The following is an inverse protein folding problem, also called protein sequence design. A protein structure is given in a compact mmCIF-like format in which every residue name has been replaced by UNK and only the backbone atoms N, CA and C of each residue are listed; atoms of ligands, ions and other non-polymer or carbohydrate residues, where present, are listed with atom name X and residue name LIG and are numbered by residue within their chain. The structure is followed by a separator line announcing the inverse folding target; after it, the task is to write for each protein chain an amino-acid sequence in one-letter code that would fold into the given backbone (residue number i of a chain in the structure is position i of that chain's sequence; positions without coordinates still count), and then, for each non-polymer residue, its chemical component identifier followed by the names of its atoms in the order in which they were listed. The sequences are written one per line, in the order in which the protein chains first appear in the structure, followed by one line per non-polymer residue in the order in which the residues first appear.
data_IF_652913762231
#
_entry.id   IF_652913762231
#
_cell.length_a   1.000
_cell.length_b   1.000
_cell.length_c   1.000
_cell.angle_alpha   90.00
_cell.angle_beta   90.00
_cell.angle_gamma   90.00
#
_symmetry.space_group_name_H-M   'P 1'
#
loop_
_entity.id
_entity.type
_entity.pdbx_description
1 polymer ?
#
# COMPACT_ATOMS: atom_id res chain seq x y z
N UNK A 1 16.47 -40.65 46.22
CA UNK A 1 16.60 -39.61 45.26
C UNK A 1 15.72 -39.64 44.41
N UNK A 2 15.22 -38.18 43.96
CA UNK A 2 14.14 -37.90 43.42
C UNK A 2 14.35 -36.40 42.87
N UNK A 3 14.77 -36.36 41.23
CA UNK A 3 15.00 -35.11 40.78
C UNK A 3 13.61 -34.43 40.43
N UNK A 4 13.20 -33.29 40.55
CA UNK A 4 12.09 -32.65 40.75
C UNK A 4 11.64 -31.82 38.90
N UNK A 5 10.83 -32.88 38.38
CA UNK A 5 10.01 -32.26 37.01
C UNK A 5 9.66 -30.88 37.06
N UNK A 6 10.05 -29.89 36.92
CA UNK A 6 9.44 -28.50 37.38
C UNK A 6 10.35 -27.54 36.54
N UNK A 7 10.20 -28.06 35.07
CA UNK A 7 11.19 -27.26 33.95
C UNK A 7 10.21 -27.14 32.75
N UNK A 8 8.48 -26.92 32.62
CA UNK A 8 8.46 -27.41 31.42
C UNK A 8 6.91 -26.42 31.26
N UNK A 9 7.04 -24.98 30.91
CA UNK A 9 6.47 -24.26 30.49
C UNK A 9 6.64 -22.85 30.83
N UNK A 10 6.72 -22.03 29.64
CA UNK A 10 7.28 -20.32 28.84
C UNK A 10 8.36 -20.75 28.60
N UNK A 11 8.72 -21.00 27.28
CA UNK A 11 8.91 -20.91 25.96
C UNK A 11 8.18 -19.91 25.71
N UNK A 12 8.36 -18.79 25.70
CA UNK A 12 7.05 -17.82 24.73
C UNK A 12 7.81 -18.01 23.19
N UNK A 13 6.24 -17.84 22.70
CA UNK A 13 6.41 -18.50 21.24
C UNK A 13 6.25 -17.02 20.83
N UNK A 14 7.60 -16.62 20.32
CA UNK A 14 8.49 -15.00 19.84
C UNK A 14 7.77 -15.89 18.20
N UNK A 15 6.61 -16.05 17.92
CA UNK A 15 6.15 -15.66 16.81
C UNK A 15 6.31 -14.46 16.33
N UNK A 16 7.19 -14.11 15.47
CA UNK A 16 8.70 -13.49 14.63
C UNK A 16 7.43 -13.23 13.46
N UNK A 17 6.43 -12.48 13.38
CA UNK A 17 5.95 -12.38 12.50
C UNK A 17 7.15 -11.68 11.53
N UNK A 18 7.17 -12.38 10.43
CA UNK A 18 8.05 -12.15 9.20
C UNK A 18 8.12 -10.73 8.60
N UNK A 19 8.88 -10.08 8.43
CA UNK A 19 8.79 -8.72 8.01
C UNK A 19 7.94 -8.51 6.94
N UNK A 20 7.10 -7.71 6.88
CA UNK A 20 6.34 -7.25 5.24
C UNK A 20 7.49 -7.24 4.48
N UNK A 21 6.79 -7.64 2.79
CA UNK A 21 7.37 -6.84 2.13
C UNK A 21 8.19 -5.57 1.50
N UNK A 22 9.11 -5.29 1.26
CA UNK A 22 10.42 -3.92 2.04
C UNK A 22 9.16 -3.16 1.12
N UNK A 23 8.67 -3.25 -0.03
CA UNK A 23 7.42 -2.22 -0.42
C UNK A 23 6.42 -2.03 0.31
N UNK A 24 6.32 -2.26 1.37
CA UNK A 24 5.06 -2.58 2.59
C UNK A 24 5.48 -2.05 3.77
N UNK A 25 6.67 -1.67 3.65
CA UNK A 25 7.27 -0.73 5.38
C UNK A 25 7.01 0.35 5.57
N UNK A 26 6.11 1.22 4.98
CA UNK A 26 5.68 2.30 5.15
C UNK A 26 4.62 2.17 6.39
N UNK A 27 4.99 3.14 7.66
CA UNK A 27 4.23 2.93 8.66
C UNK A 27 2.71 2.96 8.71
N UNK A 28 1.66 3.61 7.83
CA UNK A 28 0.69 3.72 7.61
C UNK A 28 0.45 2.71 6.72
N UNK A 29 0.82 1.69 5.87
CA UNK A 29 0.72 0.26 5.55
C UNK A 29 0.64 -0.56 6.49
N UNK A 30 1.66 -0.82 7.42
CA UNK A 30 1.92 -1.32 8.89
C UNK A 30 0.83 -0.98 9.68
N UNK A 31 -0.10 0.13 9.56
CA UNK A 31 -0.68 0.67 10.57
C UNK A 31 -1.88 -0.44 9.81
N UNK A 32 -2.36 -0.29 9.00
CA UNK A 32 -3.66 -0.62 8.40
C UNK A 32 -3.43 -2.48 7.87
N UNK A 33 -2.61 -2.91 7.80
CA UNK A 33 -2.39 -4.25 7.27
C UNK A 33 -2.79 -4.65 9.19
N UNK A 34 -2.13 -4.26 10.37
CA UNK A 34 -2.67 -4.52 11.35
C UNK A 34 -4.14 -4.03 12.10
N UNK A 35 -4.77 -2.83 11.26
CA UNK A 35 -6.55 -2.31 11.59
C UNK A 35 -7.36 -3.48 10.85
N UNK A 36 -6.84 -4.00 9.76
CA UNK A 36 -7.26 -4.96 8.94
C UNK A 36 -7.48 -6.47 8.84
N UNK A 37 -6.52 -6.68 10.09
CA UNK A 37 -6.30 -8.25 10.25
C UNK A 37 -5.54 -8.78 9.31
N UNK A 38 -5.00 -8.24 8.21
CA UNK A 38 -4.16 -8.94 6.84
C UNK A 38 -3.33 -9.37 7.01
N UNK A 39 -3.35 -10.86 6.83
CA UNK A 39 -2.25 -12.04 6.76
C UNK A 39 -0.99 -11.68 6.07
N UNK A 40 0.34 -12.07 6.56
CA UNK A 40 1.27 -11.53 5.19
C UNK A 40 1.05 -12.34 4.68
N UNK A 41 0.39 -13.68 4.26
CA UNK A 41 0.66 -14.53 2.78
C UNK A 41 -0.37 -13.40 2.17
N UNK A 42 -1.51 -12.85 2.68
CA UNK A 42 -2.15 -12.33 1.65
C UNK A 42 -1.05 -10.93 0.88
N UNK A 43 -0.24 -10.91 1.81
CA UNK A 43 0.46 -9.44 1.46
C UNK A 43 1.34 -9.41 0.36
N UNK A 44 1.74 -10.60 0.14
CA UNK A 44 2.75 -11.25 -0.61
C UNK A 44 1.92 -11.44 -2.37
N UNK A 45 0.40 -11.33 -2.15
CA UNK A 45 -0.20 -11.42 -3.32
C UNK A 45 -0.85 -9.89 -4.12
N UNK A 46 -0.52 -9.24 -3.26
CA UNK A 46 -1.31 -7.34 -2.99
C UNK A 46 -0.92 -6.95 -4.54
N UNK A 47 -0.11 -7.10 -5.20
CA UNK A 47 0.74 -6.80 -6.19
C UNK A 47 1.34 -7.48 -7.20
N UNK A 48 1.19 -7.82 -8.90
CA UNK A 48 1.86 -8.59 -9.42
C UNK A 48 3.19 -8.44 -9.79
N UNK A 49 3.69 -9.68 -10.58
CA UNK A 49 4.78 -9.13 -11.37
C UNK A 49 5.43 -7.98 -11.78
N UNK A 50 4.27 -6.74 -12.44
CA UNK A 50 4.43 -6.15 -12.87
C UNK A 50 4.38 -4.36 -11.70
N UNK A 51 4.06 -5.01 -10.65
CA UNK A 51 3.73 -4.59 -9.72
C UNK A 51 2.49 -3.32 -9.73
N UNK A 52 1.17 -3.58 -10.26
CA UNK A 52 -0.13 -3.76 -10.65
C UNK A 52 -0.42 -4.08 -9.32
N UNK A 53 -1.77 -3.29 -8.46
CA UNK A 53 -2.44 -4.15 -7.30
C UNK A 53 -3.39 -5.16 -8.39
N UNK A 54 -3.41 -6.28 -7.51
CA UNK A 54 -4.32 -6.80 -7.25
C UNK A 54 -5.65 -6.70 -7.18
N UNK A 55 -6.55 -6.73 -8.08
CA UNK A 55 -7.84 -5.91 -7.86
C UNK A 55 -8.59 -7.31 -6.64
N UNK A 56 -9.22 -6.79 -5.59
CA UNK A 56 -9.82 -7.83 -4.67
C UNK A 56 -10.41 -7.17 -3.32
N UNK A 57 -10.87 -7.93 -2.66
CA UNK A 57 -11.66 -7.59 -1.53
C UNK A 57 -10.27 -7.07 -0.64
N UNK A 58 -8.99 -8.16 -0.49
CA UNK A 58 -8.29 -7.54 0.74
C UNK A 58 -7.32 -5.95 0.40
N UNK A 59 -7.31 -5.76 -1.52
CA UNK A 59 -6.66 -4.86 -1.39
C UNK A 59 -7.49 -3.68 -1.79
N UNK A 60 -8.83 -3.56 -1.76
CA UNK A 60 -9.61 -2.95 -2.03
C UNK A 60 -9.91 -1.86 -0.61
N UNK A 61 -10.03 -2.96 0.34
CA UNK A 61 -9.97 -2.70 1.97
C UNK A 61 -8.63 -1.80 2.32
N UNK A 62 -7.28 -2.57 1.62
CA UNK A 62 -6.24 -2.12 2.08
C UNK A 62 -6.02 -0.09 1.57
N UNK A 63 -6.38 -0.46 0.31
CA UNK A 63 -6.35 1.11 0.00
C UNK A 63 -7.46 1.89 0.78
N UNK A 64 -8.39 1.72 0.97
CA UNK A 64 -9.60 2.72 1.66
C UNK A 64 -8.73 3.22 2.95
N UNK A 65 -8.47 2.23 3.51
CA UNK A 65 -7.28 2.57 4.72
C UNK A 65 -5.75 3.12 4.51
N UNK A 66 -5.24 3.31 3.94
CA UNK A 66 -4.23 3.70 3.46
C UNK A 66 -4.29 5.04 3.29
N UNK A 67 -5.38 5.48 1.88
CA UNK A 67 -5.40 6.56 1.33
C UNK A 67 -6.34 7.40 2.74
N UNK A 68 -7.00 6.84 3.40
CA UNK A 68 -7.36 7.68 4.58
C UNK A 68 -6.14 8.47 5.42
N UNK A 69 -5.35 7.14 5.87
CA UNK A 69 -4.21 6.91 6.72
C UNK A 69 -3.33 8.75 5.93
N UNK A 70 -2.91 8.59 4.77
CA UNK A 70 -2.05 9.62 4.32
C UNK A 70 -2.82 10.79 3.86
N UNK A 71 -4.22 10.88 3.97
CA UNK A 71 -4.93 11.79 3.56
C UNK A 71 -5.37 12.16 2.00
N UNK A 72 -4.56 11.21 1.22
CA UNK A 72 -5.08 11.22 -0.28
C UNK A 72 -6.10 11.54 -0.40
N UNK A 73 -7.26 10.93 -0.27
CA UNK A 73 -9.11 10.71 -0.46
C UNK A 73 -9.37 10.93 0.65
N UNK A 74 -10.70 11.98 0.54
CA UNK A 74 -11.71 12.81 1.54
C UNK A 74 -12.38 12.75 0.86
N UNK A 75 -14.32 12.55 1.44
CA UNK A 75 -15.25 13.14 1.33
C UNK A 75 -15.90 12.19 -0.17
N UNK A 76 -14.72 11.54 -1.11
CA UNK A 76 -15.57 10.60 -2.12
C UNK A 76 -14.55 11.55 -3.19
N UNK A 77 -13.41 12.32 -3.27
CA UNK A 77 -12.76 12.96 -3.61
C UNK A 77 -11.07 13.00 -3.58
N UNK A 78 -10.11 12.31 -4.41
CA UNK A 78 -9.05 12.51 -4.29
C UNK A 78 -8.16 14.24 -3.78
N UNK A 79 -7.70 14.35 -2.67
CA UNK A 79 -7.22 15.92 -2.40
C UNK A 79 -5.66 15.69 -3.28
N UNK A 80 -6.18 16.47 -4.48
CA UNK A 80 -5.23 17.06 -5.47
C UNK A 80 -3.82 17.00 -5.21
N UNK A 81 -3.39 17.75 -4.62
CA UNK A 81 -2.25 18.74 -3.67
C UNK A 81 -1.62 17.23 -3.18
N UNK A 82 -2.08 16.93 -1.78
CA UNK A 82 -1.65 15.68 -1.33
C UNK A 82 -1.69 14.72 -2.52
N UNK A 83 -2.05 13.70 -2.61
CA UNK A 83 -1.99 12.94 -3.94
C UNK A 83 -0.40 13.09 -4.74
N UNK A 84 -0.68 14.52 -5.95
CA UNK A 84 0.64 15.01 -6.60
C UNK A 84 1.85 15.13 -5.43
N UNK A 85 1.76 15.42 -4.54
CA UNK A 85 2.99 15.44 -3.59
C UNK A 85 3.91 14.22 -3.07
N UNK A 86 2.58 13.16 -2.53
CA UNK A 86 2.42 11.89 -2.17
C UNK A 86 3.37 11.27 -3.46
N UNK A 87 3.14 11.62 -4.66
CA UNK A 87 3.63 10.61 -5.62
C UNK A 87 5.05 10.97 -6.39
N UNK A 88 4.91 12.79 -6.23
CA UNK A 88 6.68 13.36 -6.36
C UNK A 88 7.49 12.92 -5.70
N UNK A 89 7.17 12.33 -4.00
CA UNK A 89 8.26 11.68 -3.01
C UNK A 89 8.27 10.36 -3.17
N UNK A 90 7.04 9.64 -3.58
CA UNK A 90 7.42 7.78 -3.08
C UNK A 90 7.38 7.37 -4.35
N UNK A 91 6.08 7.78 -5.69
CA UNK A 91 6.20 6.64 -6.59
C UNK A 91 6.64 6.67 -7.41
N UNK A 92 7.24 8.37 -7.91
CA UNK A 92 8.17 9.14 -9.36
C UNK A 92 9.37 8.10 -9.16
N UNK A 93 10.18 8.87 -7.87
CA UNK A 93 11.32 8.32 -7.61
C UNK A 93 11.40 6.60 -7.30
N UNK A 94 10.71 5.83 -7.19
CA UNK A 94 10.53 4.55 -7.24
C UNK A 94 10.62 3.65 -9.09
N UNK A 95 9.44 4.65 -10.17
CA UNK A 95 9.42 3.66 -10.97
C UNK A 95 10.30 4.87 -12.36
N UNK A 96 10.67 6.07 -12.18
CA UNK A 96 11.30 6.98 -12.91
C UNK A 96 12.33 7.77 -12.35
N UNK A 97 13.99 7.13 -11.57
CA UNK A 97 14.42 7.73 -10.91
C UNK A 97 15.23 9.20 -11.40
N UNK A 98 15.28 8.86 -12.50
CA UNK A 98 15.86 9.71 -13.59
C UNK A 98 15.36 11.41 -13.61
N UNK A 99 13.72 10.79 -12.97
CA UNK A 99 13.33 12.26 -13.94
C UNK A 99 13.67 13.32 -13.38
N UNK A 100 13.98 14.52 -14.31
CA UNK A 100 14.57 15.72 -14.08
C UNK A 100 13.75 16.96 -13.04
N UNK A 101 12.36 16.56 -13.34
CA UNK A 101 10.94 17.21 -12.39
C UNK A 101 9.78 16.37 -12.13
N UNK A 102 10.09 15.34 -11.21
CA UNK A 102 9.64 14.51 -10.25
C UNK A 102 8.06 15.28 -10.43
N UNK A 103 7.62 16.76 -10.05
CA UNK A 103 6.60 17.26 -9.51
C UNK A 103 5.73 16.86 -10.83
N UNK A 104 6.24 17.21 -12.34
CA UNK A 104 5.56 17.81 -13.39
C UNK A 104 5.11 15.98 -13.37
N UNK A 105 6.24 15.13 -13.41
CA UNK A 105 6.01 13.94 -13.96
C UNK A 105 4.38 13.38 -13.24
N UNK A 106 4.34 13.55 -11.88
CA UNK A 106 3.21 13.16 -11.14
C UNK A 106 2.31 14.15 -11.29
N UNK A 107 2.13 15.44 -11.66
CA UNK A 107 1.08 16.22 -11.95
C UNK A 107 0.42 15.46 -13.34
N UNK A 108 1.34 14.99 -14.39
CA UNK A 108 0.96 14.58 -15.69
C UNK A 108 0.38 13.27 -15.47
N UNK A 109 0.57 12.28 -14.98
CA UNK A 109 0.05 11.06 -14.50
C UNK A 109 -1.47 10.89 -14.02
N UNK A 110 -1.32 12.01 -12.99
CA UNK A 110 -2.50 12.85 -11.95
C UNK A 110 -3.91 12.49 -13.02
N UNK A 111 -3.51 13.75 -13.78
CA UNK A 111 -4.27 14.73 -14.80
C UNK A 111 -4.82 13.45 -15.80
N UNK A 112 -4.27 12.37 -15.96
CA UNK A 112 -4.81 11.12 -16.86
C UNK A 112 -5.65 10.85 -15.65
N UNK A 113 -4.97 10.46 -15.09
CA UNK A 113 -5.96 9.25 -13.74
C UNK A 113 -6.76 9.80 -12.72
N UNK A 114 -6.68 10.79 -12.50
CA UNK A 114 -8.16 11.44 -11.72
C UNK A 114 -9.67 11.38 -11.79
N UNK A 115 -9.81 10.95 -13.21
CA UNK A 115 -11.45 10.55 -13.63
C UNK A 115 -11.40 8.79 -13.73
N UNK A 116 -10.49 8.44 -13.04
CA UNK A 116 -10.77 6.89 -12.44
C UNK A 116 -12.22 6.84 -11.58
N UNK A 117 -13.15 6.68 -12.12
CA UNK A 117 -14.50 6.39 -11.42
C UNK A 117 -15.92 5.27 -11.23
N UNK A 118 -15.06 4.35 -11.79
CA UNK A 118 -15.48 3.15 -11.87
C UNK A 118 -15.42 2.78 -10.66
N UNK A 119 -16.56 1.70 -9.73
CA UNK A 119 -16.65 0.79 -9.29
C UNK A 119 -17.32 1.40 -7.56
N UNK A 120 -16.97 0.82 -6.92
CA UNK A 120 -17.38 0.99 -5.34
C UNK A 120 -15.63 1.87 -4.83
N UNK A 121 -15.89 2.83 -3.65
CA UNK A 121 -14.56 3.73 -3.13
C UNK A 121 -13.59 2.77 -3.33
N UNK A 122 -13.22 1.39 -3.27
CA UNK A 122 -11.95 0.49 -3.02
C UNK A 122 -11.78 0.49 -4.00
N UNK A 123 -12.72 -0.37 -5.24
CA UNK A 123 -12.19 -0.48 -6.58
C UNK A 123 -11.19 1.16 -6.96
N UNK A 124 -11.99 1.78 -7.31
CA UNK A 124 -11.53 3.04 -7.85
C UNK A 124 -10.36 3.68 -7.15
N UNK A 125 -9.74 3.59 -5.79
CA UNK A 125 -8.59 3.82 -5.42
C UNK A 125 -7.63 2.52 -5.89
N UNK A 126 -8.23 1.86 -5.88
CA UNK A 126 -7.10 0.06 -6.47
C UNK A 126 -7.19 0.67 -8.34
N UNK A 127 -7.36 0.96 -9.20
CA UNK A 127 -7.55 1.24 -10.19
C UNK A 127 -6.94 2.74 -10.60
N UNK A 128 -7.23 3.14 -9.73
CA UNK A 128 -6.59 4.77 -9.92
C UNK A 128 -5.06 4.82 -9.34
N UNK A 129 -4.86 3.98 -8.30
CA UNK A 129 -3.34 3.15 -8.11
C UNK A 129 -2.52 2.73 -9.67
N UNK A 130 -3.11 1.61 -10.08
CA UNK A 130 -2.94 1.06 -11.18
C UNK A 130 -2.97 1.84 -12.53
N UNK A 131 -3.70 2.92 -12.78
CA UNK A 131 -3.68 3.53 -13.92
C UNK A 131 -1.89 4.47 -13.60
N UNK A 132 -2.04 5.35 -12.38
CA UNK A 132 -0.78 6.03 -11.32
C UNK A 132 0.40 5.35 -12.42
N UNK A 133 0.83 3.84 -11.71
CA UNK A 133 1.82 2.83 -12.00
C UNK A 133 1.74 3.01 -13.60
N UNK A 134 0.47 2.98 -14.39
CA UNK A 134 0.75 2.62 -15.87
C UNK A 134 1.28 3.71 -16.70
N UNK A 135 0.71 4.45 -16.15
CA UNK A 135 1.95 5.85 -16.84
C UNK A 135 3.12 6.50 -16.26
N UNK A 136 3.41 5.67 -15.23
CA UNK A 136 4.52 6.21 -14.77
C UNK A 136 6.02 4.98 -15.38
N UNK A 137 4.91 4.12 -16.00
CA UNK A 137 5.95 2.65 -16.44
C UNK A 137 6.09 2.93 -17.95
N UNK A 138 5.56 4.13 -18.53
CA UNK A 138 5.71 4.34 -19.94
C UNK A 138 7.04 5.37 -20.50
#
# INVERSE_FOLDING_TARGET
MGIPIWCLALLPVILHAAPLPKQFQNEHIIHCVKELGIEKDDMEKVMDENHHIVDGPVTRSLARCYFKEEGLFKNGEFVTETVVDFNTNVTVPFFKPEAQNPREVAERAFEVCKNVNDGDTGERLVHFSNCMISELQK
#
